data_IF_440858428612
#
_entry.id   IF_440858428612
#
_cell.length_a   1.000
_cell.length_b   1.000
_cell.length_c   1.000
_cell.angle_alpha   90.00
_cell.angle_beta   90.00
_cell.angle_gamma   90.00
#
_symmetry.space_group_name_H-M   'P 1'
#
loop_
_entity.id
_entity.type
_entity.pdbx_description
1 polymer ?
#
# COMPACT_ATOMS: atom_id res chain seq x y z
N UNK A 1 -2.56 -6.87 -40.99
CA UNK A 1 -3.46 -5.48 -40.92
C UNK A 1 -4.37 -6.75 -38.84
N UNK A 2 -4.27 -5.20 -38.20
CA UNK A 2 -5.22 -5.33 -36.99
C UNK A 2 -6.42 -5.84 -36.75
N UNK A 3 -6.94 -5.99 -35.84
CA UNK A 3 -8.70 -6.20 -35.78
C UNK A 3 -9.13 -5.39 -34.57
N UNK A 4 -9.33 -4.00 -34.80
CA UNK A 4 -9.64 -2.49 -34.25
C UNK A 4 -10.43 -1.50 -34.67
N UNK A 5 -11.18 -0.97 -34.15
CA UNK A 5 -11.52 0.41 -34.14
C UNK A 5 -11.65 1.67 -33.73
N UNK A 6 -11.46 2.93 -34.29
CA UNK A 6 -11.24 3.88 -34.12
C UNK A 6 -11.98 4.23 -32.42
N UNK A 7 -11.39 4.81 -31.40
CA UNK A 7 -11.70 5.08 -30.57
C UNK A 7 -11.45 6.46 -30.61
N UNK A 8 -13.07 7.12 -30.62
CA UNK A 8 -13.03 8.96 -30.49
C UNK A 8 -13.64 9.29 -29.03
N UNK A 9 -13.35 10.73 -28.67
CA UNK A 9 -13.74 10.88 -27.11
C UNK A 9 -13.90 12.84 -27.49
N UNK A 10 -14.90 13.17 -26.76
CA UNK A 10 -15.96 14.31 -27.22
C UNK A 10 -14.71 15.30 -25.68
N UNK A 11 -14.08 16.06 -26.17
CA UNK A 11 -13.24 16.94 -25.16
C UNK A 11 -13.86 18.59 -25.38
N UNK A 12 -14.12 18.85 -23.91
CA UNK A 12 -14.28 19.89 -23.68
C UNK A 12 -13.39 21.56 -23.11
N UNK A 13 -13.37 22.23 -23.80
CA UNK A 13 -12.36 23.34 -23.56
C UNK A 13 -12.78 24.43 -22.97
N UNK A 14 -12.88 24.56 -21.66
CA UNK A 14 -13.36 26.12 -21.21
C UNK A 14 -12.49 27.02 -20.78
N UNK A 15 -12.52 28.09 -21.26
CA UNK A 15 -11.60 29.60 -21.06
C UNK A 15 -11.65 29.89 -19.53
N UNK A 16 -11.35 29.59 -18.27
CA UNK A 16 -11.54 30.40 -17.31
C UNK A 16 -11.77 31.92 -17.08
N UNK A 17 -11.52 32.26 -17.98
CA UNK A 17 -11.15 33.73 -18.03
C UNK A 17 -11.58 34.53 -18.90
N UNK A 18 -12.44 34.11 -20.14
CA UNK A 18 -13.26 34.66 -21.49
C UNK A 18 -14.47 33.88 -21.02
N UNK A 19 -14.46 32.93 -20.21
CA UNK A 19 -15.84 32.11 -20.73
C UNK A 19 -15.96 31.23 -21.64
N UNK A 20 -15.25 31.36 -22.91
CA UNK A 20 -16.08 30.26 -23.50
C UNK A 20 -15.90 28.99 -23.71
N UNK A 21 -16.30 28.09 -23.82
CA UNK A 21 -16.56 26.68 -24.15
C UNK A 21 -15.96 25.81 -25.96
N UNK A 22 -15.58 25.29 -25.85
CA UNK A 22 -14.75 24.83 -27.21
C UNK A 22 -15.61 23.21 -26.95
N UNK A 23 -15.86 22.78 -28.01
CA UNK A 23 -15.98 21.46 -27.83
C UNK A 23 -15.77 20.58 -29.39
N UNK A 24 -14.78 19.37 -29.24
CA UNK A 24 -14.58 19.29 -30.09
C UNK A 24 -14.55 17.02 -29.71
N UNK A 25 -14.91 16.81 -31.09
CA UNK A 25 -14.71 15.13 -30.98
C UNK A 25 -13.01 14.99 -31.16
N UNK A 26 -12.52 14.32 -30.22
CA UNK A 26 -10.84 14.01 -30.90
C UNK A 26 -10.64 12.37 -31.01
N UNK A 27 -9.95 12.14 -31.63
CA UNK A 27 -9.68 10.74 -32.46
C UNK A 27 -8.27 10.34 -31.42
N UNK A 28 -8.57 9.39 -30.80
CA UNK A 28 -7.47 9.11 -29.41
C UNK A 28 -6.23 7.95 -29.83
N UNK A 29 -6.92 7.08 -30.36
CA UNK A 29 -5.95 6.01 -31.04
C UNK A 29 -7.22 4.47 -31.71
N UNK A 30 -6.69 3.77 -32.78
CA UNK A 30 -7.29 2.51 -32.61
C UNK A 30 -7.20 1.76 -31.55
N UNK A 31 -8.05 1.26 -31.28
CA UNK A 31 -8.24 0.19 -29.96
C UNK A 31 -8.63 -1.33 -30.28
N UNK A 32 -7.75 -2.17 -30.10
CA UNK A 32 -7.84 -3.69 -30.42
C UNK A 32 -9.41 -4.47 -29.78
N UNK A 33 -10.25 -4.58 -30.82
CA UNK A 33 -11.06 -5.28 -30.58
C UNK A 33 -11.20 -6.94 -30.11
N UNK A 34 -11.91 -7.64 -28.94
CA UNK A 34 -12.18 -8.75 -29.16
C UNK A 34 -12.80 -9.71 -29.84
N UNK A 35 -12.45 -10.59 -30.37
CA UNK A 35 -13.02 -11.51 -31.59
C UNK A 35 -14.06 -12.25 -30.61
N UNK A 36 -15.41 -12.73 -31.34
CA UNK A 36 -16.41 -13.80 -30.44
C UNK A 36 -15.49 -15.20 -30.16
N UNK A 37 -14.15 -15.32 -30.73
CA UNK A 37 -13.51 -16.53 -30.24
C UNK A 37 -12.95 -16.09 -28.23
N UNK A 38 -13.20 -15.08 -28.11
CA UNK A 38 -12.27 -14.10 -27.05
C UNK A 38 -11.13 -13.61 -27.38
N UNK A 39 -10.18 -13.64 -28.33
CA UNK A 39 -8.73 -13.54 -29.14
C UNK A 39 -8.49 -11.94 -29.61
N UNK A 40 -7.73 -11.74 -29.96
CA UNK A 40 -7.58 -10.42 -30.15
C UNK A 40 -6.30 -11.05 -31.56
N UNK A 41 -6.65 -9.58 -32.57
CA UNK A 41 -5.84 -9.82 -33.73
C UNK A 41 -4.71 -8.48 -33.47
N UNK A 42 -3.34 -9.13 -33.21
CA UNK A 42 -2.86 -7.77 -33.67
C UNK A 42 -1.42 -8.22 -34.71
N UNK A 43 -1.42 -7.00 -35.64
CA UNK A 43 -0.48 -7.18 -36.74
C UNK A 43 -0.57 -8.82 -37.67
N UNK A 44 -1.82 -9.14 -37.69
CA UNK A 44 -1.83 -10.16 -38.58
C UNK A 44 -2.47 -11.93 -37.76
N UNK A 45 -1.53 -11.45 -36.03
CA UNK A 45 -1.57 -12.57 -35.44
C UNK A 45 -2.58 -12.67 -34.68
N UNK A 46 -3.24 -13.96 -34.14
CA UNK A 46 -4.36 -14.12 -33.59
C UNK A 46 -3.25 -14.44 -32.03
N UNK A 47 -4.06 -13.78 -30.77
CA UNK A 47 -2.98 -13.61 -29.71
C UNK A 47 -4.33 -13.45 -28.29
N UNK A 48 -4.45 -14.60 -27.26
CA UNK A 48 -4.93 -14.31 -26.33
C UNK A 48 -4.62 -13.66 -25.54
N UNK A 49 -5.15 -12.94 -24.61
CA UNK A 49 -4.56 -12.34 -22.97
C UNK A 49 -5.02 -13.35 -22.18
N UNK A 50 -3.87 -13.59 -21.03
CA UNK A 50 -3.96 -14.53 -20.24
C UNK A 50 -4.40 -13.88 -19.21
N UNK A 51 -4.80 -14.68 -18.60
CA UNK A 51 -5.34 -14.09 -16.86
C UNK A 51 -4.50 -14.29 -15.66
N UNK A 52 -3.83 -12.96 -15.17
CA UNK A 52 -3.23 -13.22 -13.95
C UNK A 52 -3.57 -13.77 -12.62
N UNK A 53 -2.53 -14.73 -11.97
CA UNK A 53 -2.74 -14.74 -10.76
C UNK A 53 -1.74 -14.07 -9.64
N UNK A 54 -2.70 -13.03 -9.26
CA UNK A 54 -1.89 -12.19 -8.50
C UNK A 54 -2.15 -11.96 -6.76
N UNK A 55 -0.98 -11.53 -6.19
CA UNK A 55 -1.44 -11.48 -4.71
C UNK A 55 -3.21 -10.56 -4.06
N UNK A 56 -4.15 -11.02 -3.73
CA UNK A 56 -4.65 -9.99 -3.28
C UNK A 56 -4.03 -9.16 -2.40
N UNK A 57 -4.96 -7.67 -2.29
CA UNK A 57 -4.77 -6.74 -1.71
C UNK A 57 -4.62 -7.20 -0.06
N UNK A 58 -4.03 -6.05 0.74
CA UNK A 58 -4.18 -6.62 2.23
C UNK A 58 -2.78 -6.62 2.86
N UNK A 59 -2.49 -6.86 3.99
CA UNK A 59 -1.93 -6.78 4.88
C UNK A 59 -1.24 -8.01 5.40
N UNK A 60 -0.33 -8.88 5.12
CA UNK A 60 0.41 -9.92 5.17
C UNK A 60 1.46 -9.88 6.85
N UNK A 61 1.35 -11.01 7.09
CA UNK A 61 2.83 -11.34 7.94
C UNK A 61 3.32 -12.84 7.68
N UNK A 62 4.64 -12.35 7.24
CA UNK A 62 5.88 -12.92 6.95
C UNK A 62 6.86 -13.26 7.70
N UNK A 63 7.49 -14.54 7.81
CA UNK A 63 8.30 -15.01 8.93
C UNK A 63 9.84 -14.94 8.11
N UNK A 64 11.19 -14.63 8.39
CA UNK A 64 12.47 -15.19 8.11
C UNK A 64 13.26 -15.82 8.73
N UNK A 65 13.06 -17.52 8.37
CA UNK A 65 13.72 -18.21 9.04
C UNK A 65 15.31 -17.83 9.17
N UNK A 66 15.73 -17.54 10.62
CA UNK A 66 17.28 -17.59 10.22
C UNK A 66 18.28 -18.38 11.58
N UNK A 67 18.96 -18.92 11.51
CA UNK A 67 19.58 -20.25 12.15
C UNK A 67 19.20 -20.05 13.92
N UNK A 68 18.37 -20.83 14.31
CA UNK A 68 17.62 -20.50 15.81
C UNK A 68 16.67 -19.95 16.26
N UNK A 69 16.01 -18.67 15.05
CA UNK A 69 15.07 -17.69 15.44
C UNK A 69 14.11 -17.61 13.96
N UNK A 70 12.55 -17.29 14.97
CA UNK A 70 12.22 -16.82 13.41
C UNK A 70 12.31 -15.36 14.11
N UNK A 71 12.17 -14.61 12.45
CA UNK A 71 12.01 -12.77 12.53
C UNK A 71 10.55 -12.99 11.85
N UNK A 72 9.44 -12.25 12.37
CA UNK A 72 8.51 -11.67 11.71
C UNK A 72 8.69 -10.21 11.39
N UNK A 73 7.66 -10.06 10.03
CA UNK A 73 7.58 -9.24 9.13
C UNK A 73 6.26 -8.63 8.76
N UNK A 74 5.95 -8.04 7.54
CA UNK A 74 4.59 -8.03 7.15
C UNK A 74 5.16 -7.07 5.83
N UNK A 75 3.97 -7.54 5.02
CA UNK A 75 3.86 -6.52 3.82
C UNK A 75 2.67 -5.79 3.37
N UNK A 76 2.45 -4.96 3.42
CA UNK A 76 1.20 -4.23 2.75
C UNK A 76 1.02 -3.86 1.18
N UNK A 77 0.04 -4.71 0.80
CA UNK A 77 0.02 -4.80 -1.04
C UNK A 77 -1.19 -4.32 -1.13
N UNK A 78 -0.95 -2.92 -1.98
CA UNK A 78 -2.33 -2.16 -2.67
C UNK A 78 -2.75 -3.04 -3.83
N UNK A 79 -4.07 -2.53 -4.01
CA UNK A 79 -4.38 -3.17 -5.69
C UNK A 79 -3.55 -1.89 -6.52
N UNK A 80 -3.36 -0.81 -6.28
CA UNK A 80 -2.44 0.10 -6.68
C UNK A 80 -1.55 0.77 -6.27
N UNK A 81 -0.42 1.54 -6.82
CA UNK A 81 0.68 1.78 -5.57
C UNK A 81 1.18 1.37 -5.45
N UNK A 82 2.12 1.83 -3.93
CA UNK A 82 3.24 1.22 -3.68
C UNK A 82 3.21 0.05 -2.71
N UNK A 83 4.84 -0.76 -2.60
CA UNK A 83 4.35 -2.10 -1.65
C UNK A 83 4.93 -1.26 -0.60
N UNK A 84 4.86 -1.58 0.97
CA UNK A 84 5.28 -1.57 1.87
C UNK A 84 5.92 -2.83 2.38
N UNK A 85 7.09 -3.20 3.06
CA UNK A 85 7.44 -4.27 3.00
C UNK A 85 8.41 -4.26 4.12
N UNK A 86 8.08 -5.02 5.78
CA UNK A 86 8.42 -4.60 6.71
C UNK A 86 9.14 -5.99 7.19
N UNK A 87 10.15 -6.05 7.34
CA UNK A 87 11.49 -7.32 8.15
C UNK A 87 12.28 -6.66 9.48
N UNK A 88 12.26 -7.75 10.26
CA UNK A 88 12.80 -7.69 11.88
C UNK A 88 14.15 -8.37 10.85
N UNK A 89 15.57 -7.25 11.82
CA UNK A 89 17.06 -8.07 11.50
C UNK A 89 16.59 -8.81 12.64
N UNK A 90 18.49 -9.34 12.95
CA UNK A 90 18.37 -10.13 14.24
C UNK A 90 18.93 -9.44 15.35
N UNK A 91 18.49 -7.69 15.24
CA UNK A 91 19.19 -7.10 16.32
C UNK A 91 17.49 -6.95 17.20
N UNK A 92 16.65 -7.14 16.33
CA UNK A 92 14.82 -6.97 16.86
C UNK A 92 14.74 -5.02 16.07
N UNK A 93 16.11 -4.79 15.56
CA UNK A 93 15.58 -3.49 14.42
C UNK A 93 14.89 -3.88 13.37
N UNK A 94 13.74 -2.97 13.34
CA UNK A 94 11.98 -3.26 12.13
C UNK A 94 13.17 -2.16 11.12
N UNK A 95 13.02 -2.95 10.14
CA UNK A 95 13.14 -2.30 8.66
C UNK A 95 11.96 -1.96 7.93
N UNK A 96 12.13 -1.21 6.82
CA UNK A 96 10.98 -1.07 5.56
C UNK A 96 11.48 -0.72 4.56
N UNK A 97 11.02 -1.52 3.01
CA UNK A 97 11.43 -1.24 1.84
C UNK A 97 10.14 -0.96 0.95
N UNK A 98 10.16 0.31 0.70
CA UNK A 98 9.16 0.56 -0.68
C UNK A 98 9.40 0.52 -2.22
N UNK A 99 8.31 -0.50 -2.40
CA UNK A 99 9.13 -1.04 -3.84
C UNK A 99 10.13 -2.13 -4.14
N UNK A 100 10.54 -2.63 -3.00
CA UNK A 100 11.71 -3.49 -3.09
C UNK A 100 13.20 -2.60 -3.00
N UNK A 101 12.58 -1.50 -2.60
CA UNK A 101 14.37 -0.68 -2.89
C UNK A 101 15.13 -0.76 -1.78
N UNK A 102 15.94 0.31 -1.70
CA UNK A 102 16.79 0.12 -0.24
C UNK A 102 15.94 0.27 1.23
N UNK A 103 16.32 -0.96 2.05
CA UNK A 103 15.81 -0.73 3.56
C UNK A 103 15.78 0.92 4.18
N UNK A 104 14.72 0.72 4.93
CA UNK A 104 15.18 2.56 5.88
C UNK A 104 14.63 2.23 7.16
N UNK A 105 14.88 2.06 8.06
CA UNK A 105 14.17 2.02 9.42
C UNK A 105 12.44 2.41 9.52
N UNK A 106 12.13 1.31 10.24
CA UNK A 106 10.78 1.65 10.84
C UNK A 106 10.14 3.08 11.25
N UNK A 107 10.72 3.43 11.96
CA UNK A 107 10.43 4.57 12.96
C UNK A 107 10.69 6.00 11.32
N UNK A 108 12.03 5.93 11.04
CA UNK A 108 11.71 6.96 9.66
C UNK A 108 10.41 6.96 9.11
N UNK A 109 9.43 5.92 8.53
CA UNK A 109 8.09 6.04 8.10
C UNK A 109 6.98 6.84 8.96
N UNK A 110 7.51 6.15 10.03
CA UNK A 110 6.87 6.95 11.56
C UNK A 110 6.72 8.40 11.54
N UNK A 111 8.09 9.06 11.49
CA UNK A 111 8.15 10.16 11.53
C UNK A 111 7.61 11.20 10.16
N UNK A 112 7.65 10.39 8.84
CA UNK A 112 7.18 11.07 7.76
C UNK A 112 5.72 11.18 7.79
N UNK A 113 5.48 10.06 8.68
CA UNK A 113 3.70 10.50 8.67
C UNK A 113 3.31 11.18 9.50
N UNK A 114 4.32 11.74 9.81
CA UNK A 114 3.51 13.02 11.32
C UNK A 114 3.96 13.28 12.48
N UNK A 115 4.15 11.47 13.11
CA UNK A 115 5.04 11.35 14.49
C UNK A 115 6.24 11.59 14.60
N UNK A 116 6.74 12.61 14.68
CA UNK A 116 8.23 12.85 14.80
C UNK A 116 8.92 13.03 15.63
N UNK A 117 8.43 12.70 16.80
CA UNK A 117 8.98 12.79 17.94
C UNK A 117 9.43 11.36 18.95
N UNK A 118 10.82 11.23 19.01
CA UNK A 118 10.77 9.61 19.70
C UNK A 118 9.74 9.34 21.15
N UNK A 119 9.82 10.42 22.07
CA UNK A 119 8.81 9.95 22.78
C UNK A 119 7.70 9.58 22.46
N UNK A 120 6.61 10.29 21.66
CA UNK A 120 5.74 10.14 20.73
C UNK A 120 5.74 8.37 20.38
N UNK A 121 6.61 8.27 19.56
CA UNK A 121 6.76 6.73 18.39
C UNK A 121 6.55 5.96 19.87
N UNK A 122 7.76 6.08 21.11
CA UNK A 122 8.03 5.27 22.38
C UNK A 122 6.75 4.93 22.60
N UNK A 123 5.86 6.02 22.97
CA UNK A 123 4.20 5.98 24.11
C UNK A 123 3.13 5.42 22.73
N UNK A 124 3.42 5.12 21.53
CA UNK A 124 2.39 3.85 20.89
C UNK A 124 2.64 3.04 21.04
N UNK A 125 3.74 1.97 21.47
CA UNK A 125 4.11 0.79 21.29
C UNK A 125 4.45 0.08 22.92
N UNK A 126 4.10 1.28 23.77
CA UNK A 126 4.91 0.82 25.39
C UNK A 126 4.33 -0.80 25.84
N UNK A 127 2.77 -0.63 25.32
CA UNK A 127 1.85 -1.72 26.12
C UNK A 127 2.08 -3.32 25.34
N UNK A 128 3.02 -2.92 23.67
CA UNK A 128 3.19 -4.36 23.10
C UNK A 128 4.93 -4.80 23.07
N UNK A 129 5.66 -3.62 23.56
CA UNK A 129 7.29 -3.88 23.69
C UNK A 129 7.37 -4.04 24.78
N UNK A 130 7.02 -4.82 25.62
CA UNK A 130 7.48 -5.58 26.62
C UNK A 130 7.91 -7.18 26.40
N UNK A 131 8.55 -7.26 25.86
CA UNK A 131 9.57 -8.50 25.68
C UNK A 131 10.94 -8.84 25.84
N UNK A 132 11.90 -9.18 25.49
CA UNK A 132 13.13 -9.67 25.85
C UNK A 132 13.94 -8.50 24.99
N UNK A 133 13.20 -7.89 24.02
CA UNK A 133 13.95 -7.00 22.75
C UNK A 133 13.09 -5.79 22.67
N UNK A 134 13.69 -5.15 23.27
CA UNK A 134 12.60 -3.52 22.96
C UNK A 134 12.84 -3.06 21.06
N UNK A 135 12.10 -3.78 20.22
CA UNK A 135 12.17 -3.55 18.95
C UNK A 135 12.39 -1.89 18.46
N UNK A 136 11.75 -1.06 19.04
CA UNK A 136 11.31 0.09 18.73
C UNK A 136 13.04 1.05 19.30
N UNK A 137 13.34 0.99 20.58
CA UNK A 137 14.66 1.19 20.63
C UNK A 137 15.38 0.84 19.84
N UNK A 138 15.27 -0.56 19.32
CA UNK A 138 16.50 -0.74 18.97
C UNK A 138 16.46 -0.47 16.92
N UNK A 139 15.19 -0.03 16.87
CA UNK A 139 15.02 0.69 15.60
C UNK A 139 15.43 2.05 15.68
N UNK A 140 15.12 2.68 16.55
CA UNK A 140 15.51 4.62 16.74
C UNK A 140 17.10 4.51 16.61
N UNK A 141 17.79 3.44 17.35
CA UNK A 141 19.46 3.58 17.39
C UNK A 141 19.54 2.95 15.93
N UNK A 142 19.01 2.76 14.47
CA UNK A 142 19.22 2.61 13.64
C UNK A 142 18.72 3.72 12.33
N UNK A 143 18.15 4.59 12.85
CA UNK A 143 17.15 6.15 12.68
C UNK A 143 18.34 7.04 12.81
N UNK A 144 18.25 7.38 11.20
CA UNK A 144 19.39 8.95 10.95
C UNK A 144 18.62 9.98 11.24
N UNK A 145 17.09 10.10 10.87
CA UNK A 145 16.56 11.10 10.72
C UNK A 145 16.00 11.39 12.27
N UNK A 146 15.56 12.68 12.93
CA UNK A 146 15.34 13.38 13.97
C UNK A 146 13.83 13.90 14.00
N UNK A 147 13.77 14.46 12.76
CA UNK A 147 12.20 15.11 12.08
C UNK A 147 11.72 14.97 11.05
N UNK A 148 10.79 15.32 11.01
CA UNK A 148 9.91 14.44 9.56
C UNK A 148 9.88 15.23 8.13
N UNK A 149 10.80 16.45 8.13
CA UNK A 149 11.27 16.52 6.75
C UNK A 149 12.72 15.81 6.73
N UNK A 150 13.31 15.83 7.98
CA UNK A 150 14.61 14.76 7.25
C UNK A 150 14.24 13.53 6.59
N UNK A 151 12.71 12.90 7.79
CA UNK A 151 12.57 11.62 7.41
C UNK A 151 12.01 11.30 5.74
N UNK A 152 11.33 12.79 5.22
CA UNK A 152 10.93 12.47 3.99
C UNK A 152 12.08 12.74 2.64
N UNK A 153 13.26 13.44 3.28
CA UNK A 153 14.26 13.28 2.10
C UNK A 153 14.74 11.99 2.33
N UNK A 154 15.29 11.82 3.39
CA UNK A 154 16.11 9.85 3.74
C UNK A 154 15.15 9.00 2.47
N UNK A 155 13.98 9.25 2.64
CA UNK A 155 12.44 7.94 2.17
C UNK A 155 13.11 8.45 0.91
N UNK A 156 12.79 9.77 0.67
CA UNK A 156 13.04 10.02 -0.86
C UNK A 156 14.26 9.70 -1.34
N UNK A 157 15.42 9.80 -1.11
CA UNK A 157 16.65 9.47 -1.79
C UNK A 157 17.07 7.80 -1.65
N UNK A 158 16.38 7.11 -0.71
CA UNK A 158 16.22 5.64 -1.10
C UNK A 158 15.32 5.29 -2.26
N UNK A 159 14.51 6.04 -2.63
CA UNK A 159 13.24 5.97 -3.77
C UNK A 159 13.99 6.14 -5.34
N UNK A 160 14.94 7.36 -4.92
CA UNK A 160 15.50 8.03 -6.06
C UNK A 160 17.27 8.05 -5.54
N UNK A 161 18.31 7.50 -5.86
CA UNK A 161 19.63 7.63 -5.30
C UNK A 161 19.74 8.68 -6.13
N UNK A 162 20.59 9.55 -5.78
CA UNK A 162 21.37 10.67 -6.48
C UNK A 162 20.43 12.10 -6.78
N UNK A 163 19.37 12.13 -6.39
CA UNK A 163 18.32 13.26 -6.53
C UNK A 163 18.76 13.59 -5.22
N UNK A 164 19.18 15.35 -5.45
CA UNK A 164 18.98 16.10 -4.01
C UNK A 164 18.02 16.78 -4.33
N UNK A 165 16.74 17.16 -3.22
CA UNK A 165 15.29 17.35 -3.19
C UNK A 165 15.34 18.24 -1.86
N UNK A 166 14.49 19.13 -1.74
CA UNK A 166 13.78 19.78 -0.73
C UNK A 166 12.95 19.28 -0.24
N UNK A 167 12.64 19.52 0.97
CA UNK A 167 11.50 18.76 1.74
C UNK A 167 9.83 19.00 1.36
N UNK A 168 9.83 19.85 0.38
CA UNK A 168 8.30 19.86 -0.24
C UNK A 168 8.68 19.22 -0.89
N UNK A 169 9.02 19.04 -1.78
CA UNK A 169 9.65 18.37 -3.08
C UNK A 169 9.28 16.80 -2.57
N UNK A 170 10.21 16.28 -1.71
CA UNK A 170 10.25 14.84 -0.81
C UNK A 170 8.36 14.68 -0.28
N UNK A 171 7.95 15.70 0.43
CA UNK A 171 6.63 15.72 0.67
C UNK A 171 5.65 15.17 0.12
N UNK A 172 5.45 16.37 -1.24
CA UNK A 172 5.19 15.99 -2.21
C UNK A 172 4.78 14.70 -2.80
N UNK A 173 5.74 14.51 -3.03
CA UNK A 173 5.93 12.62 -3.61
C UNK A 173 5.40 11.66 -2.69
N UNK A 174 5.26 11.92 -1.69
CA UNK A 174 5.08 10.98 -0.51
C UNK A 174 3.73 10.91 -0.12
N UNK A 175 2.98 12.22 -0.14
CA UNK A 175 1.83 12.54 0.13
C UNK A 175 0.83 11.93 -1.38
N UNK A 176 1.46 11.86 -2.45
CA UNK A 176 0.74 11.31 -4.26
C UNK A 176 1.09 9.90 -4.12
N UNK A 177 2.07 9.43 -3.40
CA UNK A 177 2.17 8.16 -3.12
C UNK A 177 1.29 6.99 -2.40
N UNK A 178 1.09 8.05 -1.00
CA UNK A 178 0.29 6.92 -0.41
C UNK A 178 -0.71 7.53 0.00
N UNK A 179 -1.33 8.96 -0.36
CA UNK A 179 -2.30 9.39 0.21
C UNK A 179 -3.43 9.67 -0.96
N UNK A 180 -2.80 9.75 -1.68
CA UNK A 180 -3.75 9.93 -3.32
C UNK A 180 -4.25 8.83 -3.62
N UNK A 181 -5.64 9.11 -3.50
CA UNK A 181 -6.65 7.81 -4.43
C UNK A 181 -6.17 7.58 -5.13
N UNK A 182 -6.39 8.45 -5.83
CA UNK A 182 -6.27 7.93 -7.74
C UNK A 182 -4.64 7.52 -7.84
N UNK A 183 -3.44 7.44 -6.79
CA UNK A 183 -2.58 6.79 -7.10
C UNK A 183 -2.46 5.28 -6.47
N UNK A 184 -2.49 5.91 -5.36
CA UNK A 184 -2.78 4.12 -4.09
C UNK A 184 -4.23 4.10 -3.60
N UNK A 185 -4.43 2.70 -3.64
CA UNK A 185 -5.71 2.10 -3.33
C UNK A 185 -5.61 0.48 -3.58
N UNK A 186 -6.00 0.82 -1.44
CA UNK A 186 -6.37 -0.79 -1.09
C UNK A 186 -7.02 -1.51 -1.52
N UNK A 187 -8.16 -1.16 -2.24
CA UNK A 187 -9.91 -1.83 -2.96
C UNK A 187 -10.57 -1.92 -1.50
N UNK A 188 -11.69 -1.98 -1.95
CA UNK A 188 -12.39 -2.53 -0.48
C UNK A 188 -12.29 -3.98 -0.22
N UNK A 189 -11.75 -5.17 -0.93
CA UNK A 189 -11.55 -6.15 -0.79
C UNK A 189 -9.99 -6.04 0.20
N UNK A 190 -9.12 -5.32 -0.35
CA UNK A 190 -7.90 -5.47 0.78
C UNK A 190 -8.02 -4.33 2.34
N UNK A 191 -8.95 -3.50 2.03
CA UNK A 191 -9.40 -2.66 3.38
C UNK A 191 -9.97 -3.45 4.06
N UNK A 192 -10.89 -4.06 3.60
CA UNK A 192 -11.30 -5.36 4.78
C UNK A 192 -11.05 -6.73 5.32
N UNK A 193 -10.14 -7.11 4.53
CA UNK A 193 -8.55 -7.77 4.69
C UNK A 193 -8.28 -7.71 5.98
N UNK A 194 -7.69 -5.91 5.49
CA UNK A 194 -6.67 -5.38 6.43
C UNK A 194 -7.49 -5.08 7.73
N UNK A 195 -8.49 -4.91 7.93
CA UNK A 195 -9.17 -4.87 9.24
C UNK A 195 -9.66 -6.29 9.96
N UNK A 196 -10.01 -7.17 8.85
CA UNK A 196 -9.90 -8.52 9.43
C UNK A 196 -8.99 -9.24 10.14
N UNK A 197 -7.41 -8.61 9.68
CA UNK A 197 -5.99 -9.23 10.07
C UNK A 197 -5.99 -8.78 11.31
N UNK A 198 -6.35 -7.38 11.47
CA UNK A 198 -6.05 -5.94 12.39
C UNK A 198 -7.13 -5.34 12.95
N UNK A 199 -7.57 -5.74 13.84
CA UNK A 199 -8.85 -5.74 14.97
C UNK A 199 -8.35 -4.33 15.34
N UNK A 200 -7.75 -3.58 16.09
CA UNK A 200 -7.03 -2.23 16.54
C UNK A 200 -7.93 -1.53 15.43
N UNK A 201 -7.48 -1.67 14.05
CA UNK A 201 -8.09 -0.72 13.32
C UNK A 201 -9.68 -0.14 12.97
N UNK A 202 -10.23 -1.63 13.45
CA UNK A 202 -11.77 -1.45 13.69
C UNK A 202 -12.10 -0.26 14.68
N UNK A 203 -11.73 -0.30 15.29
CA UNK A 203 -12.52 0.01 16.66
C UNK A 203 -12.60 2.14 17.04
N UNK A 204 -11.65 2.63 16.13
CA UNK A 204 -11.73 4.09 16.02
C UNK A 204 -13.04 4.92 15.65
N UNK A 205 -13.42 3.93 14.69
CA UNK A 205 -14.58 4.81 14.25
C UNK A 205 -16.11 3.88 13.92
N UNK A 206 -15.68 2.45 14.06
CA UNK A 206 -16.71 1.42 14.17
C UNK A 206 -17.68 0.28 15.16
N UNK A 207 -17.09 1.24 16.39
CA UNK A 207 -17.42 0.69 17.70
C UNK A 207 -17.79 1.45 18.50
N UNK A 208 -19.21 2.11 17.81
CA UNK A 208 -19.91 2.57 18.68
C UNK A 208 -21.15 1.38 18.49
N UNK A 209 -21.77 0.98 20.21
CA UNK A 209 -22.54 0.02 20.29
C UNK A 209 -23.96 0.26 19.35
N UNK A 210 -23.57 -1.26 18.46
CA UNK A 210 -25.05 -1.17 17.73
C UNK A 210 -25.51 -2.85 17.98
N UNK A 211 -27.07 -2.49 18.45
CA UNK A 211 -28.01 -3.28 19.00
C UNK A 211 -28.40 -4.59 18.16
N UNK A 212 -28.09 -4.80 16.88
CA UNK A 212 -28.31 -6.02 15.66
C UNK A 212 -27.07 -6.33 14.82
N UNK A 213 -27.36 -7.72 14.71
CA UNK A 213 -26.24 -8.64 14.08
C UNK A 213 -26.24 -7.72 12.30
N UNK A 214 -27.66 -7.58 11.89
CA UNK A 214 -27.94 -7.11 10.67
C UNK A 214 -27.34 -5.77 9.85
N UNK A 215 -27.21 -4.74 10.96
CA UNK A 215 -26.27 -3.55 10.40
C UNK A 215 -24.60 -3.93 10.54
N UNK A 216 -24.36 -4.56 10.88
CA UNK A 216 -22.76 -5.17 11.13
C UNK A 216 -21.82 -5.32 9.63
N UNK A 217 -22.71 -4.81 8.55
CA UNK A 217 -21.75 -5.05 7.37
C UNK A 217 -21.72 -4.17 6.30
N UNK A 218 -22.51 -3.10 6.71
CA UNK A 218 -22.66 -1.99 5.74
C UNK A 218 -22.65 -0.48 5.60
N UNK A 219 -21.37 -0.10 6.67
CA UNK A 219 -20.10 0.88 6.69
C UNK A 219 -19.74 0.89 5.14
N UNK A 220 -19.96 1.42 4.05
CA UNK A 220 -19.58 0.89 2.76
C UNK A 220 -18.23 1.58 3.13
N UNK A 221 -17.16 1.14 2.88
CA UNK A 221 -15.78 1.42 2.75
C UNK A 221 -15.89 2.30 0.92
N UNK A 222 -15.54 3.87 2.16
CA UNK A 222 -15.13 4.96 1.17
C UNK A 222 -13.75 4.78 0.33
N UNK A 223 -13.68 6.21 -0.66
CA UNK A 223 -12.37 5.94 -1.32
C UNK A 223 -10.95 6.00 -0.09
N UNK A 224 -11.46 7.41 0.69
CA UNK A 224 -10.69 7.80 2.07
C UNK A 224 -10.42 7.20 2.83
N UNK A 225 -11.18 5.72 2.72
CA UNK A 225 -10.54 4.39 3.79
C UNK A 225 -9.84 3.70 3.14
N UNK A 226 -9.43 3.82 1.60
CA UNK A 226 -8.95 2.70 1.15
C UNK A 226 -7.20 3.51 0.68
N UNK A 227 -7.05 4.86 0.50
CA UNK A 227 -5.87 5.41 0.99
C UNK A 227 -5.30 4.59 2.09
N UNK A 228 -3.41 4.56 2.09
CA UNK A 228 -3.28 4.29 3.83
C UNK A 228 -3.32 5.50 4.93
N UNK A 229 -3.30 4.71 6.07
CA UNK A 229 -3.31 5.97 7.05
C UNK A 229 -2.18 5.71 7.92
N UNK A 230 -1.42 6.65 8.73
CA UNK A 230 -0.59 6.34 9.71
C UNK A 230 -0.94 5.04 10.70
N UNK A 231 -2.40 5.39 11.33
CA UNK A 231 -2.97 4.38 12.09
C UNK A 231 -2.25 2.90 11.46
N UNK A 232 -2.65 2.63 10.14
CA UNK A 232 -2.16 1.09 9.35
C UNK A 232 -1.23 1.12 9.66
N UNK A 233 -0.21 1.60 9.57
CA UNK A 233 1.62 1.80 9.95
C UNK A 233 1.64 1.11 11.22
N UNK A 234 0.73 1.93 12.09
CA UNK A 234 1.44 1.54 13.46
C UNK A 234 0.49 0.23 14.41
N UNK A 235 -0.49 -0.09 13.56
CA UNK A 235 -1.06 -1.13 13.87
C UNK A 235 -0.38 -2.80 13.03
N UNK A 236 0.63 -2.63 12.07
CA UNK A 236 1.07 -3.36 11.18
C UNK A 236 2.28 -3.46 12.13
N UNK A 237 2.74 -2.60 12.60
CA UNK A 237 4.29 -2.37 13.61
C UNK A 237 4.00 -3.12 14.79
N UNK A 238 2.98 -2.96 14.99
CA UNK A 238 2.17 -3.33 16.79
C UNK A 238 1.90 -4.81 16.86
N UNK A 239 1.66 -5.31 15.64
CA UNK A 239 1.41 -6.67 15.24
C UNK A 239 2.95 -7.52 15.32
N UNK A 240 3.46 -7.03 14.47
CA UNK A 240 5.35 -7.19 14.12
C UNK A 240 5.67 -7.48 15.60
N UNK A 241 5.69 -6.55 15.88
CA UNK A 241 6.10 -6.32 17.81
C UNK A 241 5.55 -8.15 18.47
N UNK A 242 4.45 -8.16 18.19
CA UNK A 242 3.50 -9.33 19.01
C UNK A 242 3.77 -10.31 18.80
N UNK A 243 3.64 -10.56 17.22
CA UNK A 243 4.72 -12.08 16.55
C UNK A 243 5.82 -12.29 16.80
N UNK A 244 6.73 -11.44 17.18
CA UNK A 244 7.89 -11.55 17.34
C UNK A 244 8.19 -12.28 18.56
N UNK A 245 7.65 -11.71 19.50
CA UNK A 245 7.34 -11.83 21.21
C UNK A 245 6.28 -13.26 21.62
N UNK A 246 5.89 -13.74 20.20
CA UNK A 246 4.83 -14.96 20.74
C UNK A 246 5.69 -16.47 20.04
N UNK A 247 6.26 -17.17 20.62
CA UNK A 247 6.77 -18.19 20.43
C UNK A 247 6.13 -19.20 19.42
N UNK A 248 4.62 -19.45 19.71
CA UNK A 248 3.90 -19.90 19.09
C UNK A 248 3.27 -18.84 17.90
N UNK A 249 3.63 -17.85 17.12
CA UNK A 249 2.84 -17.08 16.30
C UNK A 249 3.25 -18.01 14.75
N UNK A 250 2.52 -17.75 14.07
CA UNK A 250 2.40 -18.75 12.20
C UNK A 250 2.56 -17.29 11.82
N UNK A 251 3.19 -17.65 10.30
CA UNK A 251 2.98 -16.27 9.28
C UNK A 251 1.90 -16.53 8.61
N UNK A 252 1.42 -15.84 8.06
CA UNK A 252 0.30 -16.08 7.16
C UNK A 252 0.43 -16.34 6.06
N UNK A 253 -0.24 -17.13 5.44
CA UNK A 253 0.11 -17.99 4.11
C UNK A 253 -0.17 -17.31 2.95
N UNK A 254 0.73 -16.42 2.36
CA UNK A 254 0.10 -15.55 1.30
C UNK A 254 0.42 -16.26 -0.13
N UNK A 255 0.79 -17.47 -0.24
CA UNK A 255 1.02 -18.31 -1.90
C UNK A 255 -0.42 -19.01 -1.70
N UNK A 256 -1.05 -19.21 -0.62
CA UNK A 256 -2.39 -19.70 -0.49
C UNK A 256 -3.44 -19.32 -1.44
N UNK A 257 -4.16 -19.99 -2.53
CA UNK A 257 -5.31 -19.57 -3.15
C UNK A 257 -6.02 -18.47 -2.59
N UNK A 258 -6.61 -18.70 -1.51
CA UNK A 258 -7.76 -18.08 -0.86
C UNK A 258 -6.36 -16.38 -0.31
N UNK A 259 -5.40 -16.30 -0.91
CA UNK A 259 -4.61 -14.84 -0.76
C UNK A 259 -4.56 -14.65 -2.51
N UNK A 260 -4.74 -15.25 -3.32
CA UNK A 260 -4.83 -15.02 -4.55
C UNK A 260 -5.61 -14.47 -5.27
N UNK A 261 -5.79 -13.85 -5.94
CA UNK A 261 -7.11 -13.47 -6.91
C UNK A 261 -6.64 -13.31 -8.81
N UNK A 262 -7.85 -13.82 -9.09
CA UNK A 262 -7.44 -13.60 -10.45
C UNK A 262 -7.65 -11.72 -11.40
N UNK A 263 -6.61 -11.88 -11.53
CA UNK A 263 -6.72 -10.52 -12.47
C UNK A 263 -7.09 -10.35 -14.09
N UNK A 264 -8.27 -10.12 -14.23
CA UNK A 264 -8.82 -10.37 -15.35
C UNK A 264 -8.53 -9.37 -16.01
N UNK A 265 -8.76 -9.69 -17.58
CA UNK A 265 -8.17 -8.99 -19.20
C UNK A 265 -8.62 -7.13 -18.66
N UNK A 266 -9.82 -7.10 -18.56
CA UNK A 266 -10.26 -5.51 -18.02
C UNK A 266 -10.03 -4.50 -16.84
N UNK A 267 -8.79 -5.49 -15.74
CA UNK A 267 -8.23 -4.86 -14.92
C UNK A 267 -6.50 -4.78 -15.77
N UNK A 268 -6.78 -5.59 -17.04
CA UNK A 268 -4.49 -5.40 -17.49
C UNK A 268 -5.24 -3.79 -17.92
N UNK A 269 -6.29 -3.67 -18.70
CA UNK A 269 -5.98 -2.72 -19.27
C UNK A 269 -6.10 -1.42 -18.98
N UNK A 270 -6.75 -1.43 -17.77
CA UNK A 270 -6.97 -0.21 -16.56
C UNK A 270 -6.01 0.40 -16.28
N UNK A 271 -4.59 -0.56 -16.56
CA UNK A 271 -3.42 -0.21 -15.41
C UNK A 271 -2.45 0.21 -15.88
#
# INVERSE_FOLDING_TARGET
ASYEAPLTTTVRLVNLKTKEIKEQEVYLCDFPLQTERGTFIVNGVERVVISQLIRSPGAFFTVKKTTGKDYFGAKIIPNRGSWLEFETDSSGAIGVKIDRKRKVPATTILRMFGIANDLDIKEKFEDVNKGKIDFIEETLKKDSTHNQSEALVEVYQRLRPGDMVSPDTARELIENMFFNFERYDLSKVGRWRMWSRLPELRTKKGSLKAKSKKQKLDKKITTSDRVLKPEDVIAVLREIIRLNNDPQAKPDQIDHLGNRRVRAFTELLKG
#
